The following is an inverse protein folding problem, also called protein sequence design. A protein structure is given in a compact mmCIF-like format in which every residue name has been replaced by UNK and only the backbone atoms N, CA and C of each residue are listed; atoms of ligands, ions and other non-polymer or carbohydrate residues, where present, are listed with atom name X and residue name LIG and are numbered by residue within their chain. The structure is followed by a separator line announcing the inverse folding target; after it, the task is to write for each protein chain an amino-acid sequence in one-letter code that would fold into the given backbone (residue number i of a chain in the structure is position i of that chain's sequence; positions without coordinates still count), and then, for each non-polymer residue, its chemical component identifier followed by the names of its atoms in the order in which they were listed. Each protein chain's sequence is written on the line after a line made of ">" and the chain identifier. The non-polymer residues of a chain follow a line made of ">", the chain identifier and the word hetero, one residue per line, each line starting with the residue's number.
data_IF_687713225096
#
_entry.id   IF_687713225096
#
_cell.length_a   1.000
_cell.length_b   1.000
_cell.length_c   1.000
_cell.angle_alpha   90.00
_cell.angle_beta   90.00
_cell.angle_gamma   90.00
#
_symmetry.space_group_name_H-M   'P 1'
#
loop_
_entity.id
_entity.type
_entity.pdbx_description
1 polymer ?
#
# COMPACT_ATOMS: atom_id res chain seq x y z
N UNK A 1 13.25 0.70 11.92
CA UNK A 1 14.03 -0.52 11.47
C UNK A 1 14.61 -0.33 9.77
N UNK A 2 15.56 -1.23 9.65
CA UNK A 2 16.08 -1.27 8.25
C UNK A 2 15.14 -2.61 7.23
N UNK A 3 14.51 -2.41 6.48
CA UNK A 3 13.85 -3.41 5.83
C UNK A 3 15.24 -3.46 4.29
N UNK A 4 15.52 -5.27 4.24
CA UNK A 4 16.12 -5.46 3.58
C UNK A 4 15.82 -6.32 1.89
N UNK A 5 15.58 -5.45 1.19
CA UNK A 5 14.69 -5.63 0.13
C UNK A 5 15.40 -7.16 -1.10
N UNK A 6 16.55 -7.05 -0.53
CA UNK A 6 17.00 -8.34 -1.50
C UNK A 6 16.54 -9.35 -0.51
N UNK A 7 16.34 -9.52 0.36
CA UNK A 7 15.54 -10.68 1.33
C UNK A 7 14.54 -11.13 1.25
N UNK A 8 13.80 -9.96 1.12
CA UNK A 8 12.26 -9.59 1.12
C UNK A 8 11.31 -10.65 0.08
N UNK A 9 9.89 -11.27 0.49
CA UNK A 9 9.68 -11.63 -0.70
C UNK A 9 8.53 -10.71 -1.34
N UNK A 10 8.60 -11.03 -2.34
CA UNK A 10 7.78 -9.69 -3.26
C UNK A 10 6.48 -10.65 -3.46
N UNK A 11 5.27 -9.98 -3.70
CA UNK A 11 3.59 -10.62 -4.46
C UNK A 11 3.25 -9.91 -5.10
N UNK A 12 2.20 -10.28 -5.99
CA UNK A 12 1.28 -9.29 -7.05
C UNK A 12 0.27 -10.04 -6.87
N UNK A 13 -0.91 -8.88 -7.06
CA UNK A 13 -1.80 -9.54 -7.42
C UNK A 13 -2.53 -9.85 -8.87
N UNK A 14 -3.13 -10.22 -9.56
CA UNK A 14 -3.50 -9.94 -10.78
C UNK A 14 -4.95 -11.17 -10.67
N UNK A 15 -5.75 -10.50 -11.98
CA UNK A 15 -7.09 -10.51 -12.21
C UNK A 15 -7.30 -11.32 -14.06
N UNK A 16 -7.40 -12.20 -14.04
CA UNK A 16 -7.51 -12.74 -15.72
C UNK A 16 -6.93 -12.03 -16.63
N UNK A 17 -5.55 -11.64 -16.33
CA UNK A 17 -5.10 -10.51 -17.03
C UNK A 17 -3.46 -10.97 -17.96
N UNK A 18 -3.23 -12.13 -18.40
CA UNK A 18 -1.94 -12.50 -19.06
C UNK A 18 -1.07 -11.39 -19.20
N UNK A 19 -1.79 -10.46 -20.13
CA UNK A 19 -0.69 -8.89 -20.59
C UNK A 19 -0.37 -8.13 -19.36
N UNK A 20 -0.69 -8.14 -18.04
CA UNK A 20 -0.38 -7.53 -16.53
C UNK A 20 0.50 -8.24 -16.03
N UNK A 21 0.19 -9.64 -16.06
CA UNK A 21 0.62 -11.06 -15.14
C UNK A 21 2.43 -10.83 -15.91
N UNK A 22 2.30 -10.99 -17.30
CA UNK A 22 3.68 -10.80 -17.74
C UNK A 22 4.65 -9.76 -17.94
N UNK A 23 4.36 -8.78 -17.66
CA UNK A 23 4.58 -7.40 -17.62
C UNK A 23 5.31 -7.09 -15.82
N UNK A 24 4.70 -7.37 -15.16
CA UNK A 24 4.97 -7.83 -13.52
C UNK A 24 6.31 -8.87 -13.64
N UNK A 25 6.42 -9.62 -14.38
CA UNK A 25 7.25 -11.02 -14.60
C UNK A 25 8.39 -10.61 -15.15
N UNK A 26 8.06 -9.27 -15.88
CA UNK A 26 9.63 -9.02 -16.58
C UNK A 26 10.11 -7.74 -16.07
N UNK A 27 9.20 -6.68 -15.69
CA UNK A 27 9.55 -5.41 -14.80
C UNK A 27 10.14 -5.94 -13.56
N UNK A 28 10.15 -7.30 -13.08
CA UNK A 28 10.37 -7.77 -11.51
C UNK A 28 11.18 -9.05 -11.97
N UNK A 29 11.74 -9.35 -12.93
CA UNK A 29 12.67 -10.27 -13.15
C UNK A 29 14.05 -10.52 -12.31
N UNK A 30 14.84 -9.63 -11.78
CA UNK A 30 15.77 -9.73 -11.04
C UNK A 30 15.31 -9.67 -9.57
N UNK A 31 13.88 -10.31 -8.95
CA UNK A 31 13.96 -10.34 -7.77
C UNK A 31 12.56 -11.54 -7.63
N UNK A 32 13.04 -12.88 -6.29
CA UNK A 32 11.90 -13.68 -6.40
C UNK A 32 10.38 -13.09 -6.40
N UNK A 33 9.49 -12.84 -7.01
CA UNK A 33 8.28 -12.75 -7.32
C UNK A 33 7.17 -13.71 -7.62
N UNK A 34 5.94 -13.41 -6.35
CA UNK A 34 5.10 -14.70 -6.26
C UNK A 34 3.83 -13.85 -7.11
N UNK A 35 3.21 -14.52 -8.09
CA UNK A 35 2.16 -14.16 -8.66
C UNK A 35 1.11 -14.80 -8.01
N UNK A 36 0.05 -14.06 -7.18
CA UNK A 36 -1.18 -14.75 -6.73
C UNK A 36 -2.63 -14.32 -7.67
N UNK A 37 -3.32 -14.99 -8.03
CA UNK A 37 -4.41 -15.08 -9.11
C UNK A 37 -5.44 -14.48 -8.48
N UNK A 38 -6.29 -13.38 -8.30
CA UNK A 38 -7.52 -13.72 -7.43
C UNK A 38 -8.55 -14.70 -8.28
N UNK A 39 -9.61 -15.14 -7.76
CA UNK A 39 -10.96 -15.37 -8.38
C UNK A 39 -12.14 -14.76 -8.54
N UNK A 40 -12.59 -14.62 -9.72
CA UNK A 40 -13.97 -14.17 -9.74
C UNK A 40 -15.04 -14.26 -8.86
N UNK A 41 -16.00 -13.15 -8.24
CA UNK A 41 -16.78 -13.01 -7.79
C UNK A 41 -17.77 -11.65 -8.08
N UNK A 42 -19.07 -11.64 -7.66
CA UNK A 42 -19.88 -10.66 -7.84
C UNK A 42 -19.96 -9.55 -8.29
N UNK A 43 -18.62 -8.77 -8.02
CA UNK A 43 -18.16 -7.61 -8.20
C UNK A 43 -16.10 -7.74 -8.33
N UNK A 44 -15.57 -6.69 -9.36
CA UNK A 44 -14.27 -6.43 -8.92
C UNK A 44 -14.01 -6.25 -7.52
N UNK A 45 -14.65 -5.35 -6.48
CA UNK A 45 -13.98 -4.90 -5.35
C UNK A 45 -14.25 -6.49 -4.36
N UNK A 46 -15.04 -7.50 -4.36
CA UNK A 46 -14.72 -8.66 -3.55
C UNK A 46 -13.85 -9.29 -4.65
N UNK A 47 -13.60 -9.07 -5.76
CA UNK A 47 -12.87 -10.23 -6.23
C UNK A 47 -11.15 -9.89 -6.04
N UNK A 48 -10.77 -8.66 -5.71
CA UNK A 48 -9.84 -8.13 -5.53
C UNK A 48 -9.28 -8.07 -3.94
N UNK A 49 -10.87 -8.01 -2.59
CA UNK A 49 -10.78 -8.48 -1.72
C UNK A 49 -10.17 -9.82 -1.15
N UNK A 50 -10.18 -10.84 -2.12
CA UNK A 50 -10.35 -12.11 -1.74
C UNK A 50 -8.88 -12.00 -2.66
N UNK A 51 -8.37 -11.16 -3.13
CA UNK A 51 -6.71 -11.60 -3.89
C UNK A 51 -5.82 -11.64 -3.15
N UNK A 52 -6.20 -9.94 -2.55
CA UNK A 52 -4.84 -9.51 -1.02
C UNK A 52 -5.40 -10.42 0.04
N UNK A 53 -6.61 -10.89 0.00
CA UNK A 53 -6.58 -11.82 1.43
C UNK A 53 -5.78 -13.20 0.98
N UNK A 54 -5.90 -13.96 -0.18
CA UNK A 54 -5.05 -14.63 -0.58
C UNK A 54 -3.40 -14.88 -0.29
N UNK A 55 -2.99 -13.03 -0.72
CA UNK A 55 -1.59 -12.69 -0.77
C UNK A 55 -0.75 -12.54 0.79
N UNK A 56 -1.92 -12.46 1.82
CA UNK A 56 -1.72 -12.35 3.04
C UNK A 56 -1.42 -13.54 3.85
N UNK A 57 -2.72 -14.43 3.46
CA UNK A 57 -3.01 -15.89 3.85
C UNK A 57 -1.26 -16.70 3.49
N UNK A 58 -0.64 -16.72 2.34
CA UNK A 58 0.34 -16.92 2.08
C UNK A 58 1.67 -16.52 2.66
N UNK A 59 1.60 -15.36 2.62
CA UNK A 59 2.65 -14.47 3.18
C UNK A 59 3.07 -14.87 4.46
N UNK A 60 1.17 -15.20 5.15
CA UNK A 60 1.94 -15.53 7.13
C UNK A 60 2.57 -17.25 6.91
N UNK A 61 1.90 -17.46 5.91
CA UNK A 61 2.30 -18.97 6.02
C UNK A 61 3.92 -19.26 5.62
N UNK A 62 4.43 -18.86 4.82
CA UNK A 62 5.90 -18.56 4.56
C UNK A 62 6.70 -18.00 5.19
N UNK A 63 6.36 -16.87 6.25
CA UNK A 63 6.61 -16.64 7.96
C UNK A 63 6.72 -17.34 8.63
N UNK A 64 5.67 -18.62 9.10
CA UNK A 64 5.66 -20.04 9.98
C UNK A 64 6.75 -20.47 9.35
N UNK A 65 6.65 -21.34 8.19
CA UNK A 65 7.53 -21.69 8.01
C UNK A 65 9.22 -22.16 8.05
N UNK A 66 9.47 -20.79 7.69
CA UNK A 66 11.32 -20.35 8.13
C UNK A 66 11.37 -20.15 9.09
N UNK A 67 10.34 -20.70 10.38
CA UNK A 67 10.89 -20.92 11.68
C UNK A 67 11.14 -19.39 12.46
N UNK A 68 11.15 -18.47 11.85
CA UNK A 68 11.29 -16.45 12.13
C UNK A 68 10.54 -16.56 13.75
N UNK A 69 11.28 -16.50 14.47
CA UNK A 69 10.49 -15.82 15.65
C UNK A 69 10.08 -14.38 15.32
N UNK A 70 10.21 -13.61 14.54
CA UNK A 70 10.74 -12.31 14.30
C UNK A 70 9.53 -12.05 13.30
N UNK A 71 8.72 -11.42 13.00
CA UNK A 71 8.31 -10.60 11.87
C UNK A 71 9.21 -10.43 10.49
N UNK A 72 8.77 -10.82 9.40
CA UNK A 72 9.86 -10.42 8.32
C UNK A 72 9.22 -9.82 7.22
N UNK A 73 9.47 -8.28 6.87
CA UNK A 73 8.71 -7.65 5.96
C UNK A 73 8.63 -8.07 4.93
N UNK A 74 7.27 -7.94 4.19
CA UNK A 74 6.92 -8.33 2.88
C UNK A 74 6.66 -7.27 1.94
N UNK A 75 6.90 -7.78 0.52
CA UNK A 75 6.14 -6.54 -0.35
C UNK A 75 4.93 -6.92 -1.25
N UNK A 76 3.66 -6.02 -0.92
CA UNK A 76 2.95 -6.28 -2.27
C UNK A 76 2.57 -5.29 -3.09
N UNK A 77 2.32 -5.89 -4.49
CA UNK A 77 1.94 -5.18 -5.51
C UNK A 77 0.72 -5.17 -6.20
N UNK A 78 -0.30 -4.22 -6.75
CA UNK A 78 -1.17 -4.30 -8.08
C UNK A 78 -0.55 -4.66 -9.38
N UNK A 79 -1.00 -5.50 -10.37
CA UNK A 79 -0.77 -5.63 -11.30
C UNK A 79 -0.14 -5.04 -12.86
N UNK A 80 -0.80 -3.77 -12.39
CA UNK A 80 -0.35 -2.31 -13.15
C UNK A 80 0.74 -1.73 -12.79
N UNK A 81 1.72 -1.72 -12.22
CA UNK A 81 2.88 -0.60 -11.50
C UNK A 81 4.06 -1.10 -12.69
N UNK A 82 4.34 -0.19 -12.28
CA UNK A 82 6.27 -0.36 -13.04
C UNK A 82 7.38 0.56 -12.09
N UNK A 83 8.51 0.27 -12.22
CA UNK A 83 9.58 0.68 -11.58
C UNK A 83 9.81 2.10 -12.07
N UNK A 84 9.76 2.91 -10.63
CA UNK A 84 9.78 4.66 -10.72
C UNK A 84 11.37 5.07 -11.13
N UNK A 85 12.52 4.02 -9.72
CA UNK A 85 13.66 3.88 -9.70
C UNK A 85 13.85 2.91 -9.37
N UNK A 86 15.08 2.93 -9.37
CA UNK A 86 15.94 1.39 -8.86
C UNK A 86 15.61 1.25 -7.21
N UNK A 87 15.44 0.07 -7.12
CA UNK A 87 15.29 0.01 -5.43
C UNK A 87 16.65 -0.79 -5.01
N UNK A 88 16.59 0.40 -4.35
CA UNK A 88 17.57 0.30 -3.06
C UNK A 88 18.13 -1.12 -2.21
N UNK A 89 19.08 -1.71 -1.90
CA UNK A 89 19.57 -2.79 -1.32
C UNK A 89 18.49 -3.04 -0.07
N UNK A 90 18.23 -1.65 0.91
CA UNK A 90 18.00 -1.38 2.05
C UNK A 90 16.88 0.03 2.26
N UNK A 91 16.14 -0.32 3.35
CA UNK A 91 15.12 1.19 3.70
C UNK A 91 15.02 1.46 4.77
N UNK A 92 15.66 2.37 5.37
CA UNK A 92 15.41 2.84 6.83
C UNK A 92 14.21 3.68 7.12
N UNK A 93 13.51 3.20 7.95
CA UNK A 93 12.05 3.41 8.57
C UNK A 93 12.37 3.52 9.90
N UNK A 94 10.57 4.00 10.47
CA UNK A 94 10.67 4.49 11.65
C UNK A 94 10.56 2.95 12.96
N UNK A 95 10.99 2.72 13.49
CA UNK A 95 10.69 1.02 13.94
C UNK A 95 9.35 1.11 14.53
N UNK A 96 8.50 1.88 14.69
CA UNK A 96 7.42 1.03 15.40
C UNK A 96 6.62 1.26 13.84
N UNK A 97 7.17 1.09 12.50
CA UNK A 97 6.37 1.35 11.07
C UNK A 97 5.50 -0.27 11.28
N UNK A 98 3.94 0.42 10.97
CA UNK A 98 2.81 -1.09 10.60
C UNK A 98 3.22 -1.04 9.13
N UNK A 99 3.24 -0.24 8.02
CA UNK A 99 2.84 -0.28 6.86
C UNK A 99 4.07 1.08 5.71
N UNK A 100 4.62 0.67 4.83
CA UNK A 100 5.59 1.54 4.12
C UNK A 100 5.30 1.32 2.92
N UNK A 101 4.29 3.17 2.15
CA UNK A 101 3.84 2.52 1.25
C UNK A 101 5.12 2.89 0.34
N UNK A 102 5.37 2.78 -0.91
CA UNK A 102 6.71 2.16 -1.74
C UNK A 102 5.51 2.60 -3.19
N UNK A 103 4.44 2.96 -3.26
CA UNK A 103 4.06 3.64 -4.82
C UNK A 103 2.98 4.70 -3.74
N UNK A 104 2.90 6.09 -4.18
CA UNK A 104 2.13 7.21 -3.64
C UNK A 104 0.97 7.73 -4.77
N UNK A 105 -0.09 8.46 -4.25
CA UNK A 105 -1.22 8.69 -4.59
C UNK A 105 -1.29 10.31 -4.50
N UNK A 106 -1.67 11.27 -4.87
CA UNK A 106 -2.42 12.15 -4.49
C UNK A 106 -3.57 12.67 -4.39
N UNK A 107 -4.34 10.82 -3.99
CA UNK A 107 -5.24 11.15 -3.93
C UNK A 107 -5.72 11.22 -2.32
N UNK A 108 -6.49 11.38 -1.55
CA UNK A 108 -6.94 11.27 -0.25
C UNK A 108 -8.55 11.46 -0.13
N UNK A 109 -8.51 10.97 1.29
CA UNK A 109 -9.89 10.99 1.47
C UNK A 109 -10.13 12.19 2.85
N UNK A 110 -11.35 12.93 2.76
CA UNK A 110 -12.10 13.42 3.58
C UNK A 110 -13.37 13.17 4.07
N UNK A 111 -13.39 13.02 5.29
CA UNK A 111 -14.97 12.97 5.53
C UNK A 111 -15.94 12.01 4.73
N UNK A 112 -15.32 10.75 4.42
CA UNK A 112 -15.74 10.07 3.38
C UNK A 112 -15.90 10.42 2.02
N UNK A 113 -15.54 11.68 1.77
CA UNK A 113 -15.19 12.21 0.13
C UNK A 113 -13.67 12.18 -0.53
N UNK A 114 -13.65 11.72 -1.55
CA UNK A 114 -12.64 11.45 -2.09
C UNK A 114 -11.83 13.38 -2.58
N UNK A 115 -10.53 13.66 -2.32
CA UNK A 115 -9.92 14.68 -2.52
C UNK A 115 -8.85 14.66 -2.92
N UNK A 116 -8.58 15.59 -3.71
CA UNK A 116 -6.73 15.81 -4.39
C UNK A 116 -5.76 16.20 -3.38
N UNK A 117 -5.62 15.79 -2.35
CA UNK A 117 -4.58 15.96 -0.89
C UNK A 117 -4.77 14.92 -0.17
N UNK A 118 -3.23 14.69 -0.16
CA UNK A 118 -2.75 13.52 0.54
C UNK A 118 -2.51 14.35 2.03
N UNK A 119 -2.67 14.17 3.36
CA UNK A 119 -2.36 14.24 4.95
C UNK A 119 -1.28 13.78 5.08
N UNK A 120 -0.24 14.71 5.12
CA UNK A 120 0.87 14.24 5.81
C UNK A 120 1.71 14.58 6.76
N UNK A 121 2.62 13.98 7.37
CA UNK A 121 3.38 14.66 8.49
C UNK A 121 5.08 13.98 8.28
N UNK A 122 5.84 15.17 8.11
CA UNK A 122 7.69 14.97 7.69
C UNK A 122 8.22 14.17 9.07
N UNK A 123 8.67 13.49 8.88
CA UNK A 123 9.38 12.00 9.66
C UNK A 123 11.00 12.49 9.73
N UNK A 124 11.65 12.56 7.82
CA UNK A 124 12.71 13.18 7.45
C UNK A 124 13.22 13.10 6.45
N UNK A 125 14.13 13.47 5.79
CA UNK A 125 14.14 13.55 3.99
C UNK A 125 13.54 12.13 3.02
N UNK A 126 13.59 11.36 3.55
CA UNK A 126 13.07 10.17 2.76
C UNK A 126 11.90 9.55 3.24
N UNK A 127 11.60 9.72 4.28
CA UNK A 127 9.94 9.36 4.61
C UNK A 127 9.14 10.08 5.39
N UNK A 128 7.90 10.10 4.92
CA UNK A 128 6.82 10.62 5.50
C UNK A 128 5.71 10.12 6.29
N UNK A 129 5.04 10.02 7.54
CA UNK A 129 4.11 9.67 7.59
C UNK A 129 2.55 10.41 6.84
N UNK A 130 1.88 9.24 6.66
CA UNK A 130 0.64 9.12 5.82
C UNK A 130 -0.66 9.26 6.36
N UNK A 131 -2.12 9.48 6.75
CA UNK A 131 -3.38 9.92 7.15
C UNK A 131 -4.33 9.74 6.51
N UNK A 132 -4.30 9.58 5.09
CA UNK A 132 -5.59 9.65 4.16
C UNK A 132 -5.69 9.10 2.89
N UNK A 133 -4.26 8.84 2.48
CA UNK A 133 -3.85 8.32 1.07
C UNK A 133 -4.76 6.94 0.22
N UNK A 134 -5.08 7.58 -0.45
CA UNK A 134 -5.97 6.53 -1.39
C UNK A 134 -4.77 5.60 -2.43
N UNK A 135 -4.24 4.74 -2.09
CA UNK A 135 -3.50 3.90 -2.48
C UNK A 135 -2.93 2.50 -2.13
N UNK A 136 -3.26 1.69 -2.71
CA UNK A 136 -2.21 0.00 -1.87
C UNK A 136 -1.81 -0.52 -3.54
N UNK A 137 -1.13 0.22 -4.36
CA UNK A 137 -0.65 -0.24 -5.61
C UNK A 137 0.38 -0.65 -5.25
N UNK A 138 1.78 -0.10 -3.87
CA UNK A 138 2.91 -0.76 -3.51
C UNK A 138 2.78 -0.74 -2.39
N UNK A 139 3.14 -1.14 -2.01
CA UNK A 139 3.46 -1.63 -0.05
C UNK A 139 4.31 -2.62 0.44
N UNK A 140 4.68 -2.15 2.13
CA UNK A 140 5.46 -3.25 2.64
C UNK A 140 4.69 -3.35 3.95
N UNK A 141 4.72 -5.04 4.08
CA UNK A 141 3.76 -4.74 5.36
C UNK A 141 4.92 -5.19 6.38
N UNK A 142 4.85 -4.45 7.35
CA UNK A 142 6.03 -3.66 8.12
C UNK A 142 5.99 -4.49 9.66
N UNK A 143 4.91 -5.55 9.99
CA UNK A 143 4.73 -5.69 11.50
C UNK A 143 3.01 -6.55 11.40
N UNK A 144 3.10 -7.53 12.51
CA UNK A 144 1.76 -8.07 12.40
C UNK A 144 0.95 -6.94 12.50
N UNK A 145 1.18 -5.79 13.34
CA UNK A 145 -0.66 -4.90 13.23
C UNK A 145 -1.12 -4.72 12.42
N UNK A 146 0.40 -4.18 11.15
CA UNK A 146 0.10 -3.76 9.57
C UNK A 146 -0.73 -4.96 8.93
N UNK A 147 -0.22 -6.09 9.03
CA UNK A 147 -1.04 -7.13 8.70
C UNK A 147 -2.07 -7.33 8.87
N UNK A 148 -2.77 -7.53 10.51
CA UNK A 148 -4.37 -7.21 10.57
C UNK A 148 -4.84 -5.85 10.16
N UNK A 149 -4.33 -4.78 10.08
CA UNK A 149 -5.00 -3.69 9.40
C UNK A 149 -5.35 -3.77 8.45
N UNK A 150 -4.72 -4.83 7.03
CA UNK A 150 -4.86 -4.61 6.11
C UNK A 150 -5.99 -5.85 5.74
N UNK A 151 -5.86 -7.10 6.38
CA UNK A 151 -6.36 -8.43 6.79
C UNK A 151 -7.93 -7.43 6.95
N UNK A 152 -8.22 -6.52 8.21
CA UNK A 152 -9.31 -6.56 8.24
C UNK A 152 -10.30 -4.78 6.81
N UNK A 153 -8.99 -4.29 6.97
CA UNK A 153 -9.85 -3.36 5.49
C UNK A 153 -10.30 -4.36 4.30
N UNK A 154 -9.44 -5.11 4.08
CA UNK A 154 -9.80 -6.60 3.13
C UNK A 154 -11.20 -7.09 3.36
N UNK A 155 -11.15 -7.20 4.72
CA UNK A 155 -13.06 -7.84 5.04
C UNK A 155 -13.96 -7.03 4.83
N UNK A 156 -13.69 -5.93 5.12
CA UNK A 156 -14.72 -4.71 5.54
C UNK A 156 -14.63 -4.28 3.55
N UNK A 157 -14.09 -4.29 2.89
CA UNK A 157 -13.81 -3.70 1.43
C UNK A 157 -15.13 -4.81 0.92
N UNK A 158 -14.61 -6.38 1.03
CA UNK A 158 -15.45 -7.46 0.53
C UNK A 158 -17.13 -7.48 1.02
N UNK A 159 -17.34 -7.36 2.26
CA UNK A 159 -18.87 -7.20 3.00
C UNK A 159 -19.76 -5.86 2.67
N UNK A 160 -18.90 -4.78 2.05
CA UNK A 160 -19.52 -3.75 1.80
C UNK A 160 -19.46 -3.70 0.14
N UNK A 161 -18.98 -4.13 -0.26
CA UNK A 161 -18.78 -4.12 -1.95
C UNK A 161 -17.99 -2.89 -1.92
N UNK A 162 -16.85 -1.93 -1.80
CA UNK A 162 -16.54 -1.27 -2.00
C UNK A 162 -14.69 -1.09 -2.11
N UNK A 163 -14.64 -0.17 -2.67
CA UNK A 163 -13.08 -0.72 -3.26
C UNK A 163 -11.90 -0.33 -1.62
N UNK A 164 -11.17 -1.04 -1.44
CA UNK A 164 -10.18 -1.41 -0.13
C UNK A 164 -9.39 -0.15 0.14
N UNK A 165 -8.91 0.50 -1.33
CA UNK A 165 -8.47 2.00 -0.26
C UNK A 165 -8.95 2.91 0.46
N UNK A 166 -10.57 3.06 0.00
CA UNK A 166 -11.39 3.71 1.11
C UNK A 166 -11.28 3.23 2.73
N UNK A 167 -11.30 2.30 2.89
CA UNK A 167 -11.03 1.58 4.31
C UNK A 167 -9.40 1.76 4.80
N UNK A 168 -8.23 1.40 4.38
CA UNK A 168 -6.81 1.54 4.14
C UNK A 168 -6.73 2.86 4.31
N UNK A 169 -7.46 3.90 3.77
CA UNK A 169 -7.01 5.31 3.89
C UNK A 169 -7.82 5.85 5.50
N UNK A 170 -8.99 5.25 5.58
CA UNK A 170 -9.77 5.31 6.82
C UNK A 170 -8.83 5.20 8.05
N UNK A 171 -8.02 3.96 7.68
CA UNK A 171 -7.58 2.95 9.18
C UNK A 171 -6.56 3.57 8.49
N UNK A 172 -5.60 4.96 8.62
CA UNK A 172 -4.03 5.01 8.35
C UNK A 172 -3.94 6.41 9.60
N UNK A 173 -4.91 7.20 9.78
CA UNK A 173 -4.62 7.79 11.32
C UNK A 173 -3.95 7.13 12.16
N UNK A 174 -4.97 5.30 12.57
CA UNK A 174 -4.73 5.21 13.88
C UNK A 174 -4.02 4.18 13.92
N UNK A 175 -2.75 3.72 12.44
CA UNK A 175 -2.07 2.72 12.79
C UNK A 175 -0.62 3.80 12.16
N UNK A 176 0.74 3.16 12.48
CA UNK A 176 2.14 3.90 12.29
C UNK A 176 2.28 3.63 10.62
N UNK A 177 1.36 4.22 9.86
CA UNK A 177 1.73 4.43 8.31
C UNK A 177 2.63 5.15 7.78
N UNK A 178 3.57 5.03 7.33
CA UNK A 178 4.47 5.78 6.48
C UNK A 178 4.93 5.24 4.85
N UNK A 179 5.23 7.02 4.06
CA UNK A 179 5.28 5.87 2.67
C UNK A 179 6.82 7.09 2.81
N UNK A 180 7.49 6.62 1.24
CA UNK A 180 8.86 6.83 0.82
C UNK A 180 8.28 8.54 -0.08
N UNK A 181 8.93 9.28 0.59
CA UNK A 181 8.77 10.77 -0.14
C UNK A 181 9.48 10.81 -1.95
N UNK A 182 9.96 10.14 -2.16
CA UNK A 182 10.35 9.34 -3.37
C UNK A 182 9.63 7.93 -3.83
N UNK A 183 9.08 7.82 -4.21
CA UNK A 183 8.26 6.21 -5.09
C UNK A 183 9.30 5.33 -5.22
N UNK A 184 9.39 4.45 -5.47
CA UNK A 184 10.05 3.09 -6.10
C UNK A 184 9.46 3.03 -7.18
N UNK A 185 7.99 2.54 -6.91
CA UNK A 185 6.77 2.65 -8.00
C UNK A 185 5.93 3.32 -8.29
N UNK A 186 5.18 3.25 -9.93
CA UNK A 186 3.65 4.24 -9.70
C UNK A 186 2.96 3.15 -10.57
N UNK A 187 1.81 3.57 -10.43
CA UNK A 187 0.77 2.96 -11.34
C UNK A 187 0.85 3.58 -13.00
N UNK A 188 0.67 2.37 -13.87
CA UNK A 188 1.56 2.40 -15.28
C UNK A 188 0.25 2.40 -16.14
N UNK A 189 -0.33 4.11 -16.98
CA UNK A 189 -1.29 4.33 -17.53
C UNK A 189 -1.54 2.76 -18.42
N UNK A 190 -0.26 2.77 -18.83
CA UNK A 190 -0.53 1.82 -20.39
C UNK A 190 -0.80 0.59 -20.35
N UNK A 191 -1.34 0.00 -18.90
CA UNK A 191 -1.75 -1.14 -18.47
C UNK A 191 -3.42 -1.05 -17.99
N UNK A 192 -3.78 0.54 -18.47
CA UNK A 192 -5.15 0.81 -17.25
C UNK A 192 -5.00 1.31 -15.92
N UNK A 193 -3.76 1.37 -15.62
CA UNK A 193 -3.73 2.16 -14.10
C UNK A 193 -4.45 3.81 -14.65
N UNK A 194 -4.33 4.57 -13.44
CA UNK A 194 -5.12 5.50 -13.50
C UNK A 194 -4.13 7.06 -13.25
N UNK A 195 -2.93 6.55 -13.63
CA UNK A 195 -1.71 7.14 -13.11
C UNK A 195 -0.74 7.96 -13.55
N UNK A 196 -0.20 8.83 -13.92
CA UNK A 196 0.70 9.89 -14.32
C UNK A 196 2.16 9.19 -13.42
N UNK A 197 2.81 9.93 -14.63
CA UNK A 197 4.51 9.92 -13.82
C UNK A 197 4.57 11.01 -12.79
N UNK A 198 4.47 10.77 -11.36
CA UNK A 198 4.90 11.40 -10.35
C UNK A 198 5.53 12.56 -10.06
N UNK A 199 6.18 13.54 -10.90
CA UNK A 199 6.28 15.09 -10.87
C UNK A 199 5.15 15.52 -9.97
N UNK A 200 3.83 15.31 -9.86
CA UNK A 200 2.71 16.09 -9.57
C UNK A 200 3.01 15.38 -8.75
N UNK A 201 2.38 14.07 -8.24
CA UNK A 201 2.44 13.66 -6.74
C UNK A 201 3.58 14.09 -5.65
N UNK A 202 4.91 14.53 -6.39
CA UNK A 202 6.08 14.35 -5.59
C UNK A 202 5.59 16.27 -5.24
N UNK A 203 5.48 17.25 -6.07
CA UNK A 203 5.47 18.59 -5.99
C UNK A 203 3.59 18.62 -4.89
N UNK A 204 2.96 17.38 -4.34
CA UNK A 204 2.02 17.52 -3.66
C UNK A 204 2.13 17.21 -2.18
N UNK A 205 3.31 16.48 -2.49
CA UNK A 205 3.72 15.47 -1.09
C UNK A 205 4.23 15.82 -0.31
N UNK A 206 5.45 17.39 -1.42
CA UNK A 206 5.99 18.03 -0.18
C UNK A 206 5.75 19.51 -0.26
N UNK A 207 4.09 19.56 -0.05
CA UNK A 207 3.71 20.73 0.43
C UNK A 207 3.53 20.23 2.25
N UNK A 208 4.29 21.74 3.07
CA UNK A 208 3.82 21.60 4.43
C UNK A 208 2.47 21.56 4.98
N UNK A 209 1.63 20.50 5.37
CA UNK A 209 0.82 20.61 6.27
C UNK A 209 0.17 21.15 7.25
N UNK A 210 -0.94 21.94 7.14
CA UNK A 210 -1.55 22.63 8.05
C UNK A 210 -1.42 22.00 9.21
N UNK A 211 -1.18 21.98 10.37
CA UNK A 211 -0.97 21.16 11.90
C UNK A 211 -2.60 21.27 11.95
N UNK A 212 -3.84 22.36 11.74
CA UNK A 212 -4.84 22.66 11.71
C UNK A 212 -5.87 21.56 11.58
N UNK A 213 -5.29 20.77 10.13
CA UNK A 213 -6.04 20.16 9.32
C UNK A 213 -5.96 18.51 10.17
N UNK A 214 -4.77 18.41 10.39
CA UNK A 214 -4.13 17.30 10.80
C UNK A 214 -5.37 16.79 12.44
N UNK A 215 -5.60 18.14 13.35
CA UNK A 215 -6.30 18.07 14.25
C UNK A 215 -8.00 17.78 13.86
N UNK A 216 -8.66 18.64 12.36
CA UNK A 216 -9.79 18.32 12.15
C UNK A 216 -9.91 17.13 11.95
N UNK A 217 -8.90 16.16 11.11
CA UNK A 217 -9.33 15.29 10.46
C UNK A 217 -9.16 13.90 11.44
N UNK A 218 -8.58 14.19 12.55
CA UNK A 218 -8.57 13.29 14.15
C UNK A 218 -10.07 13.34 14.66
N UNK A 219 -10.56 14.72 14.69
CA UNK A 219 -11.78 14.86 15.21
C UNK A 219 -13.13 14.21 14.34
N UNK A 220 -12.97 14.27 12.98
CA UNK A 220 -13.84 13.62 12.16
C UNK A 220 -14.07 12.67 12.11
N UNK A 221 -12.87 11.51 12.64
CA UNK A 221 -12.74 10.32 12.24
C UNK A 221 -13.37 9.94 13.72
N UNK A 222 -13.30 10.52 14.63
CA UNK A 222 -13.96 10.04 16.55
C UNK A 222 -15.33 10.14 16.28
N UNK A 223 -15.64 11.29 15.61
CA UNK A 223 -17.28 11.40 15.34
C UNK A 223 -17.95 10.76 14.23
N UNK A 224 -17.20 9.68 13.39
CA UNK A 224 -17.76 8.10 12.74
C UNK A 224 -18.04 7.44 13.21
N UNK A 225 -17.09 7.21 14.65
CA UNK A 225 -17.48 5.58 15.38
C UNK A 225 -18.71 5.86 16.85
N UNK A 226 -19.12 6.72 17.05
CA UNK A 226 -20.14 7.26 17.55
C UNK A 226 -21.42 7.11 16.55
#
# INVERSE_FOLDING_TARGET
>A
MIIDLEKSKYYFLTYNNEKRKQHMLEEFKDVDINCVESVADSSKNKSGAIGFSKILDIATLHLQKDGNKVFQPFIIFEDDIKKYREFPKTIEIPDDADILYIGLSICGMNNQSWCNTVCYSNINEEVIRIYNMLALHGIIICSPRGLLMIQKCMLESYFKDIIWDIFTAQSQPFYNVYALRKPLVYQYAQLGGQEVPTKIEYNELDRDMDASWINNTHLSVRTCMN
#
